data_IF_094143671187
#
_entry.id   IF_094143671187
#
_cell.length_a   1.000
_cell.length_b   1.000
_cell.length_c   1.000
_cell.angle_alpha   90.00
_cell.angle_beta   90.00
_cell.angle_gamma   90.00
#
_symmetry.space_group_name_H-M   'P 1'
#
loop_
_entity.id
_entity.type
_entity.pdbx_description
1 polymer ?
#
# COMPACT_ATOMS: atom_id res chain seq x y z
N UNK A 1 11.99 26.66 -8.88
CA UNK A 1 10.97 25.40 -8.04
C UNK A 1 12.31 25.19 -7.04
N UNK A 2 12.45 25.28 -5.52
CA UNK A 2 13.00 24.93 -4.40
C UNK A 2 13.43 23.41 -4.46
N UNK A 3 15.04 23.47 -4.29
CA UNK A 3 15.33 22.38 -4.10
C UNK A 3 14.55 21.59 -3.23
N UNK A 4 14.10 21.57 -2.28
CA UNK A 4 12.91 21.38 -0.98
C UNK A 4 11.77 20.87 -1.78
N UNK A 5 11.32 20.78 -3.01
CA UNK A 5 10.09 20.10 -3.08
C UNK A 5 10.93 19.37 -4.13
N UNK A 6 11.90 19.61 -4.88
CA UNK A 6 12.28 17.88 -5.27
C UNK A 6 12.75 17.12 -4.24
N UNK A 7 13.61 17.28 -3.19
CA UNK A 7 13.76 16.35 -2.31
C UNK A 7 12.39 16.00 -1.91
N UNK A 8 11.85 16.82 -1.60
CA UNK A 8 10.08 16.19 -1.20
C UNK A 8 9.70 15.31 -2.16
N UNK A 9 10.12 15.45 -3.68
CA UNK A 9 9.92 14.04 -4.82
C UNK A 9 9.05 14.56 -5.38
N UNK A 10 8.59 16.18 -5.32
CA UNK A 10 7.90 16.86 -6.92
C UNK A 10 8.64 16.73 -7.73
N UNK A 11 7.67 16.58 -9.33
CA UNK A 11 7.83 16.03 -10.58
C UNK A 11 7.37 17.04 -11.34
N UNK A 12 7.17 16.76 -12.90
CA UNK A 12 6.44 17.21 -13.78
C UNK A 12 5.21 16.68 -13.90
N UNK A 13 4.91 15.40 -13.25
CA UNK A 13 3.53 14.66 -12.89
C UNK A 13 2.55 15.88 -12.01
N UNK A 14 3.24 16.08 -11.16
CA UNK A 14 2.42 17.04 -9.90
C UNK A 14 2.32 18.45 -10.67
N UNK A 15 3.46 18.84 -11.20
CA UNK A 15 2.91 20.60 -11.85
C UNK A 15 1.92 20.64 -12.69
N UNK A 16 2.02 19.40 -13.95
CA UNK A 16 1.18 19.10 -14.69
C UNK A 16 -0.44 19.79 -14.41
N UNK A 17 -0.62 19.12 -13.03
CA UNK A 17 -2.17 19.07 -12.30
C UNK A 17 -2.43 20.28 -12.06
N UNK A 18 -1.63 21.66 -11.51
CA UNK A 18 -1.90 22.82 -11.65
C UNK A 18 -1.24 23.66 -12.24
N UNK A 19 -1.50 23.39 -13.45
CA UNK A 19 -1.35 25.01 -14.66
C UNK A 19 -1.67 26.09 -13.97
N UNK A 20 -2.53 26.25 -13.24
CA UNK A 20 -3.01 27.44 -12.88
C UNK A 20 -3.75 27.23 -10.76
N UNK A 21 -2.49 27.81 -10.30
CA UNK A 21 -2.98 27.28 -8.75
C UNK A 21 -4.44 28.77 -8.18
N UNK A 22 -5.28 27.90 -7.60
CA UNK A 22 -6.27 28.67 -7.21
C UNK A 22 -5.93 29.82 -6.36
N UNK A 23 -6.45 31.30 -6.34
CA UNK A 23 -6.07 32.13 -5.62
C UNK A 23 -5.81 31.78 -4.43
N UNK A 24 -4.66 31.88 -3.34
CA UNK A 24 -4.30 31.73 -2.02
C UNK A 24 -4.32 30.63 -1.80
N UNK A 25 -3.68 29.67 -2.94
CA UNK A 25 -3.34 28.52 -2.16
C UNK A 25 -1.76 27.98 -2.85
N UNK A 26 -1.46 26.83 -2.31
CA UNK A 26 0.27 26.79 -2.61
C UNK A 26 -0.20 25.02 -2.44
N UNK A 27 0.49 24.27 -3.31
CA UNK A 27 1.19 22.96 -3.11
C UNK A 27 1.71 22.77 -1.78
N UNK A 28 1.62 21.47 -1.25
CA UNK A 28 2.22 20.78 0.01
C UNK A 28 2.25 20.03 -0.21
N UNK A 29 3.32 18.76 0.58
CA UNK A 29 3.20 17.40 0.78
C UNK A 29 2.70 17.10 2.43
N UNK A 30 2.05 16.05 2.20
CA UNK A 30 1.36 15.53 3.52
C UNK A 30 2.47 14.71 4.14
N UNK A 31 3.00 15.31 5.18
CA UNK A 31 4.21 14.47 6.15
C UNK A 31 3.90 13.52 7.20
N UNK A 32 2.68 13.89 7.92
CA UNK A 32 2.15 13.22 8.99
C UNK A 32 0.58 13.21 8.86
N UNK A 33 -0.03 12.16 8.79
CA UNK A 33 -1.36 11.76 9.03
C UNK A 33 -1.87 11.58 10.35
N UNK A 34 -2.42 12.28 11.11
CA UNK A 34 -3.42 12.11 12.64
C UNK A 34 -4.78 12.28 12.20
N UNK A 35 -5.33 11.87 13.41
CA UNK A 35 -6.93 11.37 13.46
C UNK A 35 -7.39 12.63 12.78
N UNK A 36 -7.27 13.77 13.10
CA UNK A 36 -8.15 14.81 12.75
C UNK A 36 -7.28 16.19 12.05
N UNK A 37 -5.92 15.90 11.82
CA UNK A 37 -4.97 17.17 11.22
C UNK A 37 -3.55 16.70 10.76
N UNK A 38 -3.41 17.38 9.86
CA UNK A 38 -2.32 16.63 8.84
C UNK A 38 -1.34 18.13 9.30
N UNK A 39 0.15 17.63 9.06
CA UNK A 39 1.23 17.75 9.17
C UNK A 39 1.92 18.26 7.62
N UNK A 40 1.68 19.29 6.98
CA UNK A 40 2.47 19.38 5.85
C UNK A 40 3.12 20.02 5.29
N UNK A 41 4.18 19.96 4.65
CA UNK A 41 5.49 20.79 3.69
C UNK A 41 5.18 21.33 2.55
N UNK A 42 5.36 22.50 2.33
CA UNK A 42 5.26 23.56 1.58
C UNK A 42 6.22 24.45 1.46
N UNK A 43 6.71 25.43 0.34
CA UNK A 43 7.89 26.00 -0.09
C UNK A 43 8.24 26.58 0.85
N UNK A 44 7.49 27.08 1.87
CA UNK A 44 7.85 28.14 3.02
C UNK A 44 8.12 27.69 4.57
N UNK A 45 7.78 26.44 4.69
CA UNK A 45 7.87 25.70 5.87
C UNK A 45 6.81 24.33 5.86
N UNK A 46 6.45 23.81 7.05
CA UNK A 46 5.44 23.26 7.47
C UNK A 46 4.31 24.29 8.27
N UNK A 47 3.44 23.27 7.93
CA UNK A 47 1.74 23.87 8.00
C UNK A 47 0.82 22.36 9.35
N UNK A 48 0.27 23.07 10.24
CA UNK A 48 -0.91 22.32 10.45
C UNK A 48 -1.89 22.70 9.82
N UNK A 49 -2.47 21.74 9.21
CA UNK A 49 -3.46 21.69 8.18
C UNK A 49 -4.91 20.53 8.51
N UNK A 50 -5.88 21.13 8.21
CA UNK A 50 -7.00 20.38 8.06
C UNK A 50 -8.11 20.03 7.01
N UNK A 51 -8.64 19.42 6.96
CA UNK A 51 -9.09 18.72 5.40
C UNK A 51 -10.55 19.82 5.02
N UNK A 52 -11.25 20.50 4.32
CA UNK A 52 -11.77 21.56 4.37
C UNK A 52 -13.39 20.87 4.25
N UNK A 53 -14.91 21.56 4.66
CA UNK A 53 -15.59 20.87 4.60
C UNK A 53 -16.15 20.24 3.63
N UNK A 54 -16.24 20.92 2.12
CA UNK A 54 -16.23 20.96 1.17
C UNK A 54 -15.77 19.69 0.41
N UNK A 55 -14.36 19.13 0.91
CA UNK A 55 -13.16 18.72 0.65
C UNK A 55 -13.88 16.94 0.57
N UNK A 56 -14.07 17.36 2.38
CA UNK A 56 -15.08 16.18 2.88
C UNK A 56 -16.61 15.90 2.61
N UNK A 57 -17.07 16.95 2.05
CA UNK A 57 -18.19 16.13 1.11
C UNK A 57 -17.71 16.04 -0.22
N UNK A 58 -17.25 16.26 -0.87
CA UNK A 58 -16.89 16.17 -2.27
C UNK A 58 -16.43 14.45 -2.34
N UNK A 59 -15.32 14.36 -1.35
CA UNK A 59 -15.13 12.78 -1.53
C UNK A 59 -16.01 11.75 -0.96
N UNK A 60 -16.14 10.99 -2.44
CA UNK A 60 -16.88 10.06 -2.66
C UNK A 60 -16.88 8.77 -1.64
N UNK A 61 -15.68 8.80 -1.28
CA UNK A 61 -15.10 7.46 -0.51
C UNK A 61 -13.84 8.11 0.40
N UNK A 62 -13.59 7.45 1.64
CA UNK A 62 -12.53 7.83 2.29
C UNK A 62 -10.90 7.66 1.84
N UNK A 63 -11.18 6.71 0.54
CA UNK A 63 -9.84 6.57 -0.19
C UNK A 63 -9.47 7.92 -0.98
N UNK A 64 -10.74 9.06 -1.14
CA UNK A 64 -10.44 10.31 -1.52
C UNK A 64 -9.73 11.37 -0.63
N UNK A 65 -9.95 10.92 0.22
CA UNK A 65 -9.01 11.95 1.63
C UNK A 65 -7.95 12.10 1.86
N UNK A 66 -7.00 13.15 2.14
CA UNK A 66 -5.42 12.95 1.98
C UNK A 66 -5.40 12.12 3.24
N UNK A 67 -4.03 11.45 2.98
CA UNK A 67 -3.04 10.42 3.47
C UNK A 67 -1.47 10.77 3.44
N UNK A 68 -0.87 10.12 4.04
CA UNK A 68 0.86 10.38 3.97
C UNK A 68 1.47 10.02 2.99
N UNK A 69 2.08 11.15 2.22
CA UNK A 69 2.64 10.81 0.82
C UNK A 69 1.91 11.92 -0.46
N UNK A 70 0.38 12.16 0.29
CA UNK A 70 0.11 13.32 -1.03
C UNK A 70 0.64 14.06 -1.17
N UNK A 71 0.40 15.11 -2.56
CA UNK A 71 0.72 16.09 -2.53
C UNK A 71 -0.60 16.91 -2.94
N UNK A 72 -0.82 18.18 -1.99
CA UNK A 72 -2.23 18.64 -1.82
C UNK A 72 -2.31 20.35 -2.32
N UNK A 73 -3.58 21.09 -2.19
CA UNK A 73 -3.81 22.19 -2.44
C UNK A 73 -4.05 22.69 -1.21
N UNK A 74 -2.85 23.40 -0.59
CA UNK A 74 -3.00 23.96 1.10
C UNK A 74 -3.40 25.47 0.86
N UNK A 75 -4.75 26.02 1.54
CA UNK A 75 -4.85 27.30 1.94
C UNK A 75 -4.33 27.60 3.14
N UNK A 76 -3.16 28.52 3.21
CA UNK A 76 -2.65 28.95 4.41
C UNK A 76 -3.47 30.13 5.11
N UNK A 77 -3.59 30.37 6.31
CA UNK A 77 -4.47 31.72 7.63
C UNK A 77 -3.22 32.63 7.28
N UNK A 78 -3.25 33.46 7.01
CA UNK A 78 -2.24 34.51 6.49
C UNK A 78 -1.79 34.73 8.46
N UNK A 79 -0.20 35.02 8.20
CA UNK A 79 0.30 35.15 9.84
C UNK A 79 0.18 33.87 10.46
N UNK A 80 0.06 33.01 9.98
CA UNK A 80 -0.25 31.44 11.00
C UNK A 80 0.33 30.07 9.80
N UNK A 81 1.06 29.16 10.64
CA UNK A 81 1.82 28.21 10.35
C UNK A 81 0.55 26.71 10.25
N UNK A 82 -0.66 27.60 10.25
CA UNK A 82 -2.35 26.65 10.05
C UNK A 82 -2.80 26.55 8.53
N UNK A 83 -3.55 26.18 8.14
CA UNK A 83 -4.19 26.18 6.94
C UNK A 83 -5.43 25.30 6.60
N UNK A 84 -5.85 25.23 5.46
CA UNK A 84 -7.06 24.35 4.79
C UNK A 84 -6.37 23.28 3.82
N UNK A 85 -6.48 21.93 3.58
CA UNK A 85 -6.39 21.73 3.06
C UNK A 85 -7.68 21.23 1.98
N UNK A 86 -7.48 21.33 0.64
CA UNK A 86 -8.98 22.36 -0.41
C UNK A 86 -8.61 21.12 -1.66
N UNK A 87 -7.84 20.51 -1.68
CA UNK A 87 -7.77 19.32 -3.26
C UNK A 87 -6.27 18.41 -2.34
N UNK A 88 -6.63 17.08 -3.27
CA UNK A 88 -5.62 16.39 -3.45
C UNK A 88 -5.20 16.41 -4.79
N UNK A 89 -4.33 16.34 -5.22
CA UNK A 89 -3.57 15.88 -6.28
C UNK A 89 -4.03 14.51 -6.64
N UNK A 90 -3.72 13.81 -8.32
CA UNK A 90 -3.85 13.26 -8.24
C UNK A 90 -2.52 11.91 -8.27
N UNK A 91 -2.76 10.99 -7.60
CA UNK A 91 -1.76 10.22 -6.95
C UNK A 91 -1.28 9.49 -8.50
N UNK A 92 0.50 9.23 -8.23
CA UNK A 92 1.00 8.48 -9.47
C UNK A 92 0.53 7.25 -8.77
N UNK A 93 0.94 6.94 -7.43
CA UNK A 93 0.96 5.79 -6.77
C UNK A 93 0.33 5.35 -5.46
N UNK A 94 -0.47 4.21 -5.21
CA UNK A 94 -1.19 4.29 -3.78
C UNK A 94 -1.18 2.95 -2.83
N UNK A 95 -0.95 2.73 -2.32
CA UNK A 95 -1.02 1.47 -1.42
C UNK A 95 -1.97 1.78 -0.74
N UNK A 96 -2.90 0.49 -1.14
CA UNK A 96 -4.20 0.20 0.13
C UNK A 96 -4.15 -1.38 0.69
N UNK A 97 -4.97 -0.41 1.43
CA UNK A 97 -6.24 -1.95 2.26
C UNK A 97 -7.38 -2.21 2.33
N UNK A 98 -8.11 -2.89 3.15
CA UNK A 98 -9.28 -3.27 3.66
C UNK A 98 -9.50 -2.44 4.72
N UNK A 99 -10.45 -1.89 4.67
CA UNK A 99 -10.74 -1.01 6.48
C UNK A 99 -11.07 -1.75 7.14
N UNK A 100 -10.48 -2.10 8.59
CA UNK A 100 -11.07 -2.80 9.68
C UNK A 100 -12.53 -2.90 9.54
N UNK A 101 -13.09 -3.88 9.76
CA UNK A 101 -14.41 -4.33 9.79
C UNK A 101 -15.55 -3.68 8.97
N UNK A 102 -15.20 -3.58 7.72
CA UNK A 102 -15.77 -3.19 6.74
C UNK A 102 -15.02 -3.36 5.53
N UNK A 103 -15.79 -4.52 5.09
CA UNK A 103 -15.05 -5.31 3.99
C UNK A 103 -14.99 -4.86 2.25
N UNK A 104 -15.80 -4.06 2.02
CA UNK A 104 -15.85 -3.25 0.51
C UNK A 104 -15.45 -1.40 0.80
N UNK A 105 -15.06 -1.66 1.74
CA UNK A 105 -14.52 -0.15 2.13
C UNK A 105 -12.55 0.06 1.67
N UNK A 106 -12.17 0.66 0.71
CA UNK A 106 -10.71 0.64 0.37
C UNK A 106 -10.52 1.57 1.11
N UNK A 107 -9.39 1.41 2.68
CA UNK A 107 -8.04 2.54 3.05
C UNK A 107 -6.83 2.54 2.25
N UNK A 108 -6.54 3.70 1.35
CA UNK A 108 -5.12 3.97 1.39
C UNK A 108 -4.59 4.50 2.23
N UNK A 109 -3.38 3.67 3.00
CA UNK A 109 -2.72 3.69 3.58
C UNK A 109 -1.34 4.80 3.61
N UNK A 110 -0.70 4.45 2.14
CA UNK A 110 -0.02 6.01 1.76
C UNK A 110 -0.11 6.38 0.62
N UNK A 111 0.36 7.15 -0.21
CA UNK A 111 0.64 7.47 -1.15
C UNK A 111 1.73 7.72 -2.07
N UNK A 112 2.18 8.08 -3.21
CA UNK A 112 3.00 8.78 -4.14
C UNK A 112 4.34 7.73 -3.70
N UNK A 113 4.22 6.32 -3.14
CA UNK A 113 5.46 5.69 -3.14
C UNK A 113 6.03 5.24 -4.46
N UNK A 114 7.85 5.48 -4.75
CA UNK A 114 8.09 5.08 -6.01
C UNK A 114 8.62 3.79 -5.94
N UNK A 115 9.00 3.25 -4.72
CA UNK A 115 9.85 1.91 -4.08
C UNK A 115 9.14 1.23 -3.41
N UNK A 116 8.71 0.22 -2.98
CA UNK A 116 8.30 -0.95 -1.87
C UNK A 116 9.20 -1.94 -1.01
N UNK A 117 9.74 -1.44 -0.59
CA UNK A 117 10.44 -3.17 0.52
C UNK A 117 9.64 -3.95 0.71
N UNK A 118 9.82 -5.26 0.47
CA UNK A 118 8.90 -6.22 0.76
C UNK A 118 10.10 -7.01 2.08
N UNK A 119 9.85 -7.05 3.19
CA UNK A 119 10.44 -7.58 4.27
C UNK A 119 9.68 -9.05 4.84
N UNK A 120 10.73 -9.93 4.32
CA UNK A 120 10.57 -11.11 5.27
C UNK A 120 11.63 -11.24 6.32
N UNK A 121 11.36 -11.93 7.30
CA UNK A 121 12.38 -12.91 8.25
C UNK A 121 12.91 -13.58 7.74
N UNK A 122 14.09 -14.11 7.67
CA UNK A 122 14.54 -15.50 7.59
C UNK A 122 14.92 -16.47 8.50
N UNK A 123 13.80 -16.43 9.74
CA UNK A 123 13.20 -16.84 10.57
C UNK A 123 11.96 -17.99 10.89
N UNK A 124 11.47 -18.11 11.55
CA UNK A 124 10.15 -18.66 11.75
C UNK A 124 9.26 -18.01 11.38
N UNK A 125 9.56 -16.72 10.84
CA UNK A 125 8.35 -15.91 10.27
C UNK A 125 8.60 -15.82 8.64
N UNK A 126 9.71 -16.97 7.99
CA UNK A 126 9.82 -17.18 6.69
C UNK A 126 8.21 -17.43 5.91
N UNK A 127 7.58 -17.27 5.58
CA UNK A 127 6.50 -17.17 4.49
C UNK A 127 6.60 -17.07 3.21
N UNK A 128 6.79 -17.87 1.70
CA UNK A 128 6.88 -18.06 0.25
C UNK A 128 5.58 -17.13 0.35
N UNK A 129 4.80 -17.48 0.32
CA UNK A 129 2.99 -17.46 -0.31
C UNK A 129 2.75 -16.07 0.08
N UNK A 130 3.23 -15.72 1.69
CA UNK A 130 3.24 -14.05 1.87
C UNK A 130 4.10 -12.69 1.37
N UNK A 131 5.32 -13.09 0.63
CA UNK A 131 6.24 -12.42 -0.08
C UNK A 131 5.15 -12.60 -1.64
N UNK A 132 4.93 -13.26 -1.98
CA UNK A 132 3.50 -13.42 -3.47
C UNK A 132 2.56 -12.37 -3.33
N UNK A 133 1.92 -12.44 -1.97
CA UNK A 133 0.59 -11.41 -1.65
C UNK A 133 1.44 -10.07 -1.49
N UNK A 134 2.61 -9.76 -1.25
CA UNK A 134 2.89 -8.90 -0.94
C UNK A 134 3.78 -7.96 -2.54
N UNK A 135 4.17 -9.23 -3.04
CA UNK A 135 4.66 -8.69 -4.97
C UNK A 135 3.41 -8.27 -5.61
N UNK A 136 2.13 -8.98 -5.60
CA UNK A 136 0.62 -8.75 -5.90
C UNK A 136 0.33 -6.99 -5.68
N UNK A 137 0.51 -6.83 -4.21
CA UNK A 137 0.34 -5.56 -3.57
C UNK A 137 1.22 -4.43 -4.13
N UNK A 138 2.30 -4.42 -4.41
CA UNK A 138 3.78 -3.52 -5.29
C UNK A 138 3.33 -3.71 -6.70
N UNK A 139 3.10 -4.46 -7.03
CA UNK A 139 2.40 -4.35 -8.67
C UNK A 139 1.26 -3.26 -8.84
N UNK A 140 0.33 -3.90 -8.29
CA UNK A 140 -0.99 -2.79 -8.27
C UNK A 140 -0.94 -1.63 -7.89
N UNK A 141 0.18 -1.29 -6.28
CA UNK A 141 0.55 0.19 -6.34
C UNK A 141 1.33 0.88 -7.34
N UNK A 142 1.77 0.40 -8.44
CA UNK A 142 2.65 0.73 -8.94
C UNK A 142 4.09 0.80 -8.70
N UNK A 143 4.15 0.67 -7.38
CA UNK A 143 5.69 0.74 -7.03
C UNK A 143 6.51 -0.09 -7.05
N UNK A 144 8.12 0.08 -7.15
CA UNK A 144 8.75 -1.05 -8.04
C UNK A 144 9.44 -1.55 -6.53
N UNK A 145 8.62 -3.22 -6.43
CA UNK A 145 8.98 -3.90 -5.66
C UNK A 145 10.60 -4.26 -5.60
N UNK A 146 10.79 -4.44 -4.14
CA UNK A 146 12.46 -4.73 -3.77
C UNK A 146 12.11 -5.54 -2.60
N UNK A 147 12.80 -7.30 -2.86
CA UNK A 147 12.78 -7.83 -1.59
C UNK A 147 13.70 -7.76 -0.73
N UNK A 148 13.54 -8.00 0.40
CA UNK A 148 14.37 -7.70 1.98
C UNK A 148 14.46 -8.86 2.89
N UNK A 149 15.36 -9.83 2.22
CA UNK A 149 15.26 -11.39 3.19
C UNK A 149 16.22 -10.57 4.53
N UNK A 150 15.51 -10.61 5.71
CA UNK A 150 16.16 -9.86 6.98
C UNK A 150 16.27 -10.93 7.64
N UNK A 151 17.28 -10.39 8.70
CA UNK A 151 17.42 -11.88 9.84
C UNK A 151 18.36 -12.94 9.09
N UNK A 152 19.44 -12.39 8.41
CA UNK A 152 20.22 -13.55 7.88
C UNK A 152 20.77 -14.14 8.60
N UNK A 153 21.40 -13.82 9.54
CA UNK A 153 22.08 -14.22 10.73
C UNK A 153 21.32 -15.23 11.89
N UNK A 154 20.36 -15.20 11.79
CA UNK A 154 19.74 -16.47 12.14
C UNK A 154 18.97 -17.63 10.93
N UNK A 155 19.60 -17.32 9.74
CA UNK A 155 19.41 -18.57 8.72
C UNK A 155 20.58 -19.09 8.09
N UNK A 156 20.75 -21.09 8.39
CA UNK A 156 21.52 -21.24 8.06
C UNK A 156 21.08 -22.08 6.00
N UNK A 157 20.23 -21.70 5.54
CA UNK A 157 19.96 -22.02 4.23
C UNK A 157 19.69 -20.43 3.52
N UNK A 158 20.70 -19.48 3.44
CA UNK A 158 20.34 -18.21 2.82
C UNK A 158 19.93 -18.52 1.30
N UNK A 159 21.14 -19.36 0.94
CA UNK A 159 21.31 -19.83 -0.80
C UNK A 159 19.71 -20.45 -1.20
N UNK A 160 19.35 -20.90 -0.12
CA UNK A 160 18.40 -22.04 -1.05
C UNK A 160 16.91 -21.08 -0.56
N UNK A 161 16.79 -20.23 0.04
CA UNK A 161 15.97 -19.18 0.56
C UNK A 161 16.25 -18.60 -0.69
N UNK A 162 17.05 -17.94 -0.86
CA UNK A 162 17.47 -16.73 -2.39
C UNK A 162 16.35 -17.56 -3.52
N UNK A 163 16.50 -18.78 -3.38
CA UNK A 163 16.82 -19.91 -4.83
C UNK A 163 14.75 -19.47 -4.90
N UNK A 164 14.16 -19.93 -3.76
CA UNK A 164 12.68 -20.06 -3.58
C UNK A 164 12.04 -19.07 -3.62
N UNK A 165 13.04 -17.97 -3.28
CA UNK A 165 11.95 -16.36 -3.68
C UNK A 165 12.39 -16.16 -4.64
N UNK A 166 13.32 -16.45 -5.61
CA UNK A 166 13.99 -15.79 -7.02
C UNK A 166 12.85 -16.63 -8.20
N UNK A 167 12.59 -17.76 -7.94
CA UNK A 167 11.43 -18.46 -8.67
C UNK A 167 10.03 -18.08 -8.55
N UNK A 168 9.44 -16.97 -7.17
CA UNK A 168 8.75 -16.72 -7.42
C UNK A 168 8.42 -14.86 -7.57
N UNK A 169 9.29 -14.26 -7.36
CA UNK A 169 9.59 -13.15 -7.76
C UNK A 169 10.37 -12.27 -8.71
N UNK A 170 10.66 -13.45 -9.91
CA UNK A 170 11.18 -13.41 -11.34
C UNK A 170 11.91 -12.51 -11.21
N UNK A 171 12.35 -11.02 -11.93
CA UNK A 171 13.42 -10.18 -12.15
C UNK A 171 13.38 -9.23 -10.57
N UNK A 172 12.80 -8.86 -9.91
CA UNK A 172 12.33 -8.51 -8.79
C UNK A 172 13.82 -8.47 -7.99
N UNK A 173 14.81 -7.00 -7.51
CA UNK A 173 15.48 -7.29 -6.78
C UNK A 173 15.57 -7.69 -5.45
N UNK A 174 16.33 -8.71 -5.08
CA UNK A 174 16.58 -9.20 -3.90
C UNK A 174 17.69 -9.09 -2.48
N UNK A 175 17.49 -8.66 -2.15
CA UNK A 175 18.67 -8.03 -0.80
C UNK A 175 18.66 -9.21 0.63
N UNK A 176 19.73 -9.00 1.09
CA UNK A 176 19.41 -10.16 2.07
C UNK A 176 20.18 -9.03 3.46
N UNK A 177 19.67 -8.95 4.23
CA UNK A 177 19.96 -7.95 5.90
C UNK A 177 20.31 -8.85 6.92
N UNK A 178 21.05 -8.10 7.75
CA UNK A 178 20.51 -7.66 8.92
C UNK A 178 20.33 -6.96 9.54
N UNK A 179 19.61 -6.40 9.98
CA UNK A 179 19.03 -4.99 10.49
C UNK A 179 19.77 -4.71 11.35
N UNK A 180 20.54 -5.04 12.25
CA UNK A 180 21.67 -4.83 13.31
C UNK A 180 22.92 -3.54 12.81
N UNK A 181 23.39 -4.98 10.74
CA UNK A 181 24.55 -4.30 10.63
C UNK A 181 24.08 -3.41 9.49
N UNK A 182 25.24 -2.09 10.04
CA UNK A 182 24.88 -1.02 8.94
C UNK A 182 25.18 -1.00 7.89
N UNK A 183 26.17 -1.81 7.67
CA UNK A 183 26.83 -2.55 6.16
C UNK A 183 25.80 -2.97 5.43
N UNK A 184 25.26 -4.35 5.85
CA UNK A 184 23.95 -4.98 5.42
C UNK A 184 22.48 -4.28 4.67
N UNK A 185 22.37 -3.05 5.62
CA UNK A 185 21.40 -2.45 5.24
C UNK A 185 21.88 -1.06 4.06
N UNK A 186 23.26 -0.48 4.25
CA UNK A 186 23.57 0.29 3.55
C UNK A 186 23.20 -0.34 1.63
N UNK A 187 23.41 -1.07 1.66
CA UNK A 187 22.55 -1.49 -0.09
C UNK A 187 21.58 -0.97 -0.06
N UNK A 188 20.41 -0.81 0.45
CA UNK A 188 19.25 -0.49 0.14
C UNK A 188 19.39 1.15 0.22
N UNK A 189 20.31 2.12 0.56
CA UNK A 189 20.36 3.29 0.07
C UNK A 189 20.64 3.40 -1.25
N UNK A 190 20.85 2.96 -2.34
CA UNK A 190 20.69 2.67 -3.11
C UNK A 190 19.61 3.14 -4.36
N UNK A 191 17.79 2.50 -3.28
CA UNK A 191 17.09 2.72 -4.12
C UNK A 191 16.43 4.22 -3.30
N UNK A 192 16.79 5.18 -2.46
CA UNK A 192 16.52 5.99 -1.70
C UNK A 192 17.40 7.50 -1.88
N UNK A 193 17.72 7.80 -3.34
CA UNK A 193 17.87 9.00 -4.07
C UNK A 193 17.43 10.20 -3.88
N UNK A 194 17.61 11.40 -3.82
CA UNK A 194 16.91 12.51 -3.59
C UNK A 194 15.57 12.49 -4.33
N UNK A 195 14.41 13.03 -3.14
CA UNK A 195 13.17 12.90 -4.04
C UNK A 195 12.01 11.47 -4.08
N UNK A 196 12.59 10.26 -4.02
CA UNK A 196 12.63 8.97 -4.43
C UNK A 196 11.71 8.82 -2.57
N UNK A 197 10.71 8.60 -2.96
CA UNK A 197 10.10 7.44 -1.43
C UNK A 197 9.55 6.70 -1.29
N UNK A 198 10.40 5.76 -0.73
CA UNK A 198 10.26 4.39 -0.18
C UNK A 198 8.91 4.45 0.80
N UNK A 199 8.60 3.09 1.08
CA UNK A 199 7.39 2.17 2.16
C UNK A 199 8.14 0.65 2.63
N UNK A 200 7.85 0.51 3.86
CA UNK A 200 8.49 -0.73 4.29
C UNK A 200 7.15 -1.73 4.48
N UNK A 201 7.08 -2.49 3.62
CA UNK A 201 5.86 -3.83 4.19
C UNK A 201 6.24 -5.27 4.68
N UNK A 202 5.75 -5.96 5.33
CA UNK A 202 6.02 -7.11 6.28
C UNK A 202 5.20 -7.11 7.08
N UNK A 203 5.47 -8.32 7.71
CA UNK A 203 4.21 -8.93 8.97
C UNK A 203 5.46 -8.12 10.49
N UNK A 204 4.43 -8.27 11.30
CA UNK A 204 5.16 -8.13 12.72
C UNK A 204 6.31 -8.53 13.12
N UNK A 205 7.03 -8.00 13.48
CA UNK A 205 8.56 -8.92 14.27
C UNK A 205 9.71 -9.09 12.72
N UNK A 206 9.36 -8.82 11.44
CA UNK A 206 10.16 -8.90 10.58
C UNK A 206 11.45 -8.06 10.53
N UNK A 207 11.64 -7.26 11.26
CA UNK A 207 12.41 -6.13 11.46
C UNK A 207 12.76 -4.69 10.45
N UNK A 208 11.63 -4.65 10.44
CA UNK A 208 11.40 -3.03 9.57
C UNK A 208 11.47 -1.57 10.20
N UNK A 209 11.25 -1.80 11.54
CA UNK A 209 11.66 -0.76 12.73
C UNK A 209 12.70 -0.28 12.36
N UNK A 210 13.87 -1.48 12.50
CA UNK A 210 14.92 -1.57 12.62
C UNK A 210 15.74 -1.51 12.06
N UNK A 211 15.41 -1.58 10.50
CA UNK A 211 15.51 -1.60 9.18
C UNK A 211 15.78 -0.02 8.93
N UNK A 212 14.39 0.89 8.94
CA UNK A 212 14.47 2.08 9.10
C UNK A 212 14.77 2.87 10.37
N UNK A 213 15.20 2.77 11.06
CA UNK A 213 16.30 3.21 11.99
C UNK A 213 17.78 3.05 12.37
N UNK A 214 18.18 2.04 11.15
CA UNK A 214 19.52 1.94 10.29
C UNK A 214 19.67 2.54 9.52
N UNK A 215 18.67 2.87 8.16
CA UNK A 215 18.94 3.93 7.51
C UNK A 215 18.84 5.57 7.74
N UNK A 216 18.23 6.03 8.99
CA UNK A 216 17.84 7.18 9.52
C UNK A 216 19.46 7.69 10.20
N UNK A 217 20.01 6.52 10.76
CA UNK A 217 21.09 6.70 11.27
C UNK A 217 21.55 7.04 12.93
N UNK A 218 19.72 6.66 13.52
CA UNK A 218 19.37 7.20 14.61
C UNK A 218 17.91 6.50 14.57
N UNK A 219 17.98 6.21 16.35
CA UNK A 219 16.29 5.80 16.53
C UNK A 219 15.55 6.64 17.30
N UNK A 220 14.57 6.72 15.78
CA UNK A 220 13.24 7.34 15.62
C UNK A 220 12.24 6.03 16.07
N UNK A 221 12.19 4.67 15.77
CA UNK A 221 11.23 4.16 15.66
C UNK A 221 10.95 3.12 16.98
N UNK A 222 10.35 3.06 17.59
CA UNK A 222 10.64 2.09 18.78
C UNK A 222 10.65 0.66 18.35
N UNK A 223 11.97 0.02 18.37
CA UNK A 223 11.90 -1.47 18.06
C UNK A 223 11.29 -2.02 19.32
N UNK A 224 10.31 -3.13 18.60
CA UNK A 224 9.40 -3.84 19.83
C UNK A 224 10.22 -5.26 20.08
N UNK A 225 11.84 -5.41 21.23
CA UNK A 225 11.88 -6.78 21.38
C UNK A 225 10.95 -7.44 21.84
N UNK A 226 10.83 -8.70 21.62
CA UNK A 226 9.94 -9.61 21.50
C UNK A 226 9.68 -9.96 22.72
N UNK A 227 8.76 -9.58 23.41
CA UNK A 227 7.94 -9.25 24.37
C UNK A 227 7.36 -11.49 24.61
N UNK A 228 7.66 -11.98 24.92
CA UNK A 228 6.90 -13.46 25.78
C UNK A 228 6.28 -12.63 26.67
N UNK A 229 4.55 -12.69 26.50
CA UNK A 229 4.02 -12.93 27.62
C UNK A 229 3.53 -11.10 28.37
N UNK A 230 2.97 -10.69 27.74
CA UNK A 230 1.44 -10.15 27.85
C UNK A 230 0.44 -9.62 26.47
N UNK A 231 -0.87 -10.35 26.57
CA UNK A 231 -1.97 -10.46 25.62
C UNK A 231 -2.68 -8.88 25.82
N UNK A 232 -2.30 -7.83 25.83
CA UNK A 232 -2.50 -6.54 25.31
C UNK A 232 -1.45 -5.43 25.01
N UNK A 233 -0.79 -5.64 23.84
CA UNK A 233 0.09 -4.33 22.91
C UNK A 233 -0.66 -3.41 22.47
N UNK A 234 -0.64 -2.07 23.75
CA UNK A 234 -1.39 -1.00 23.16
C UNK A 234 -0.58 -0.70 21.99
N UNK A 235 -0.42 -0.40 20.08
CA UNK A 235 0.68 0.28 20.09
C UNK A 235 0.72 1.69 20.07
N UNK A 236 2.02 2.03 20.68
CA UNK A 236 2.30 3.50 20.85
C UNK A 236 2.61 4.68 19.66
N UNK A 237 2.28 3.89 18.42
CA UNK A 237 2.52 4.90 17.28
C UNK A 237 1.52 4.68 16.61
N UNK A 238 0.36 5.85 16.23
CA UNK A 238 -1.03 5.85 16.29
C UNK A 238 -1.16 6.74 15.19
N UNK A 239 0.10 7.52 14.39
CA UNK A 239 -0.07 8.58 13.27
C UNK A 239 0.91 7.34 12.15
N UNK A 240 0.80 7.92 10.78
CA UNK A 240 1.78 8.09 9.84
C UNK A 240 1.98 9.02 9.44
N UNK A 241 3.83 8.79 8.73
CA UNK A 241 4.97 9.72 9.05
C UNK A 241 5.51 9.49 7.74
N UNK A 242 5.92 10.77 7.19
CA UNK A 242 7.18 10.74 6.12
C UNK A 242 8.04 10.85 6.33
N UNK A 243 9.43 10.53 6.54
CA UNK A 243 10.53 11.30 7.25
C UNK A 243 11.78 11.34 6.00
N UNK A 244 12.05 12.49 6.20
CA UNK A 244 13.40 12.88 5.11
C UNK A 244 14.57 12.52 5.32
N UNK A 245 15.50 11.80 4.63
CA UNK A 245 16.70 11.10 5.41
C UNK A 245 17.47 12.34 4.87
N UNK A 246 18.95 12.14 5.70
CA UNK A 246 20.02 13.62 5.38
C UNK A 246 20.61 13.00 3.64
N UNK A 247 20.23 11.71 2.99
CA UNK A 247 20.54 11.88 1.91
C UNK A 247 19.87 11.92 0.78
N UNK A 248 18.45 12.79 1.11
CA UNK A 248 17.47 13.31 0.11
C UNK A 248 16.18 12.40 0.11
N UNK A 249 16.64 10.94 0.37
CA UNK A 249 15.43 10.31 -0.12
C UNK A 249 14.19 10.49 1.13
N UNK A 250 12.94 9.71 0.92
CA UNK A 250 12.02 10.05 1.74
C UNK A 250 11.50 8.22 2.30
N UNK A 251 10.82 8.41 3.61
CA UNK A 251 10.79 7.12 4.06
C UNK A 251 9.40 7.01 4.70
N UNK A 252 8.18 6.47 4.16
CA UNK A 252 7.10 6.14 4.87
C UNK A 252 6.73 5.45 5.80
N UNK A 253 6.97 5.69 7.22
CA UNK A 253 6.10 4.51 8.27
C UNK A 253 4.88 4.41 8.39
N UNK A 254 3.94 3.44 7.99
CA UNK A 254 2.65 3.08 8.47
C UNK A 254 2.37 2.26 9.07
N UNK A 255 2.37 2.37 10.56
CA UNK A 255 1.59 1.53 11.92
C UNK A 255 0.52 0.75 10.75
N UNK A 256 0.11 -0.43 10.45
CA UNK A 256 -0.91 -0.87 10.17
C UNK A 256 -0.49 -1.58 8.68
N UNK A 257 0.61 -1.34 8.31
CA UNK A 257 1.23 -2.30 6.86
C UNK A 257 1.17 -3.67 6.97
N UNK A 258 1.30 -4.10 8.54
CA UNK A 258 1.63 -5.05 8.47
C UNK A 258 0.73 -6.26 8.11
N UNK A 259 -0.39 -6.31 8.42
CA UNK A 259 -1.56 -6.89 7.80
C UNK A 259 -2.66 -6.13 6.69
N UNK A 260 -1.86 -6.27 5.55
CA UNK A 260 -2.31 -5.96 5.14
C UNK A 260 -3.24 -7.15 4.29
N UNK A 261 -5.16 -6.93 4.07
CA UNK A 261 -5.70 -7.96 3.40
C UNK A 261 -5.75 -6.78 2.47
N UNK A 262 -5.33 -8.06 1.26
CA UNK A 262 -5.93 -7.09 -0.19
C UNK A 262 -7.05 -6.74 -0.53
N UNK A 263 -7.10 -5.64 -0.75
CA UNK A 263 -7.77 -4.91 -1.93
C UNK A 263 -7.98 -5.43 -3.26
N UNK A 264 -8.88 -6.05 -3.95
CA UNK A 264 -9.00 -5.58 -5.47
C UNK A 264 -7.67 -6.43 -6.29
N UNK A 265 -7.38 -7.80 -6.52
CA UNK A 265 -6.06 -7.78 -6.60
C UNK A 265 -6.56 -8.80 -8.13
N UNK A 266 -7.10 -8.38 -9.13
CA UNK A 266 -7.45 -9.35 -10.23
C UNK A 266 -6.97 -9.41 -11.42
N UNK A 267 -6.36 -8.51 -11.62
CA UNK A 267 -5.60 -8.47 -13.26
C UNK A 267 -4.55 -8.55 -12.15
N UNK A 268 -3.41 -8.18 -11.44
CA UNK A 268 -2.26 -8.42 -10.82
C UNK A 268 -1.87 -9.89 -10.38
N UNK A 269 -2.91 -11.04 -10.62
CA UNK A 269 -2.57 -12.17 -10.46
C UNK A 269 -2.02 -13.13 -11.10
N UNK A 270 -2.21 -13.00 -12.40
CA UNK A 270 -1.49 -13.21 -13.82
C UNK A 270 -0.55 -12.62 -13.82
N UNK A 271 -0.08 -11.88 -13.94
CA UNK A 271 1.49 -11.08 -13.74
C UNK A 271 2.31 -11.67 -12.28
N UNK A 272 1.61 -12.22 -10.91
CA UNK A 272 2.39 -13.53 -10.29
C UNK A 272 2.14 -14.71 -10.38
N UNK A 273 1.68 -14.95 -10.95
CA UNK A 273 1.13 -16.52 -11.36
C UNK A 273 1.22 -16.55 -13.06
N UNK A 274 2.37 -16.00 -13.70
CA UNK A 274 1.85 -16.11 -14.95
C UNK A 274 2.42 -17.77 -15.29
N UNK A 275 2.89 -18.20 -14.61
CA UNK A 275 3.72 -19.49 -14.69
C UNK A 275 2.43 -20.54 -15.05
N UNK A 276 1.25 -20.24 -14.12
CA UNK A 276 0.33 -20.72 -13.82
C UNK A 276 -0.75 -20.63 -14.81
N UNK A 277 -0.75 -19.38 -15.44
CA UNK A 277 -1.49 -18.57 -16.45
C UNK A 277 -0.98 -18.95 -17.88
N UNK A 278 -0.39 -19.41 -18.55
CA UNK A 278 0.82 -20.12 -19.31
C UNK A 278 0.16 -21.35 -19.73
N UNK A 279 0.00 -22.42 -18.40
CA UNK A 279 -0.22 -23.71 -18.20
C UNK A 279 -1.84 -23.49 -18.39
N UNK A 280 -2.81 -22.66 -17.66
CA UNK A 280 -4.13 -22.73 -17.64
C UNK A 280 -4.64 -22.35 -19.54
N UNK A 281 -3.93 -21.81 -20.06
CA UNK A 281 -3.98 -21.59 -21.51
C UNK A 281 -4.20 -22.90 -22.26
N UNK A 282 -3.83 -23.76 -21.93
CA UNK A 282 -3.48 -25.17 -22.28
C UNK A 282 -4.72 -26.54 -21.90
N UNK A 283 -5.10 -26.00 -21.06
CA UNK A 283 -6.33 -26.69 -20.32
C UNK A 283 -6.99 -26.42 -21.37
N UNK A 284 -7.81 -27.63 -21.91
CA UNK A 284 -9.20 -28.40 -22.41
C UNK A 284 -10.53 -27.30 -22.29
N UNK A 285 -10.76 -26.84 -21.18
CA UNK A 285 -11.94 -26.19 -21.27
C UNK A 285 -11.57 -24.52 -20.48
N UNK A 286 -11.64 -23.70 -21.34
CA UNK A 286 -11.36 -22.14 -21.65
C UNK A 286 -11.70 -21.70 -19.94
N UNK A 287 -12.97 -22.45 -19.27
CA UNK A 287 -13.20 -21.52 -17.78
C UNK A 287 -12.59 -22.87 -16.88
N UNK A 288 -11.64 -23.28 -16.69
CA UNK A 288 -11.07 -24.38 -16.02
C UNK A 288 -10.34 -24.07 -14.37
N UNK A 289 -10.83 -24.32 -13.59
CA UNK A 289 -10.97 -23.65 -12.20
C UNK A 289 -9.37 -24.75 -11.78
N UNK A 290 -8.83 -25.49 -12.32
CA UNK A 290 -7.34 -25.85 -11.77
C UNK A 290 -7.59 -26.98 -10.70
N UNK A 291 -9.14 -27.68 -10.64
CA UNK A 291 -9.68 -28.47 -9.36
C UNK A 291 -9.99 -29.93 -9.59
N UNK A 292 -10.71 -30.15 -10.60
CA UNK A 292 -10.88 -31.44 -11.10
C UNK A 292 -11.47 -32.05 -12.27
N UNK A 293 -11.15 -31.04 -12.96
CA UNK A 293 -11.40 -31.12 -14.56
C UNK A 293 -10.17 -31.53 -15.49
N UNK A 294 -11.18 -32.63 -15.98
CA UNK A 294 -10.51 -33.36 -17.28
C UNK A 294 -9.81 -32.89 -18.11
N UNK A 295 -8.21 -33.07 -18.16
CA UNK A 295 -7.52 -32.20 -19.32
C UNK A 295 -6.99 -31.21 -18.81
N UNK A 296 -6.57 -30.84 -17.16
CA UNK A 296 -6.23 -29.91 -17.13
C UNK A 296 -5.00 -29.53 -17.08
N UNK A 297 -3.75 -28.81 -17.91
CA UNK A 297 -2.95 -28.57 -17.88
C UNK A 297 -2.10 -28.30 -16.77
N UNK A 298 -2.61 -27.50 -16.10
CA UNK A 298 -2.03 -27.34 -14.72
C UNK A 298 -1.58 -27.76 -13.27
N UNK A 299 -2.85 -29.24 -13.36
CA UNK A 299 -2.77 -30.30 -12.74
C UNK A 299 -2.24 -31.64 -13.22
N UNK A 300 -1.59 -31.70 -14.49
CA UNK A 300 -0.81 -32.40 -14.89
C UNK A 300 0.49 -32.02 -14.49
N UNK A 301 1.02 -30.40 -14.73
CA UNK A 301 2.15 -29.98 -14.04
C UNK A 301 2.48 -30.34 -12.97
N UNK A 302 1.37 -30.11 -12.16
CA UNK A 302 1.98 -30.60 -10.41
C UNK A 302 2.50 -32.21 -10.44
N UNK A 303 1.29 -33.16 -11.14
CA UNK A 303 1.45 -34.21 -11.09
C UNK A 303 2.87 -34.88 -11.89
N UNK A 304 3.19 -34.58 -12.86
CA UNK A 304 4.47 -34.07 -13.39
C UNK A 304 5.84 -33.80 -12.47
N UNK A 305 5.60 -32.85 -11.18
CA UNK A 305 6.23 -32.35 -10.44
C UNK A 305 7.01 -31.17 -11.28
N UNK A 306 6.36 -30.83 -12.14
CA UNK A 306 6.91 -29.50 -12.74
C UNK A 306 6.43 -27.82 -12.43
N UNK A 307 5.19 -28.28 -11.09
CA UNK A 307 4.39 -25.97 -10.43
C UNK A 307 4.61 -27.58 -9.32
N UNK A 308 4.91 -26.52 -8.01
CA UNK A 308 4.79 -26.87 -6.87
C UNK A 308 3.50 -27.02 -6.33
N UNK A 309 2.88 -27.98 -5.93
CA UNK A 309 1.18 -28.14 -5.18
C UNK A 309 0.84 -26.83 -4.86
N UNK A 310 1.95 -26.63 -3.92
CA UNK A 310 1.52 -25.51 -2.83
C UNK A 310 1.08 -23.54 -3.38
N UNK A 311 2.22 -23.97 -4.62
CA UNK A 311 1.89 -22.93 -5.43
C UNK A 311 0.26 -22.67 -6.56
N UNK A 312 -0.08 -23.79 -7.10
CA UNK A 312 -1.47 -24.23 -7.50
C UNK A 312 -2.26 -23.60 -6.46
N UNK A 313 -2.44 -24.24 -5.35
CA UNK A 313 -2.95 -24.02 -4.09
C UNK A 313 -2.95 -22.52 -3.38
N UNK A 314 -1.98 -21.64 -3.13
CA UNK A 314 -1.82 -19.82 -3.28
C UNK A 314 -2.87 -19.73 -4.38
N UNK A 315 -2.69 -19.55 -5.47
CA UNK A 315 -2.90 -19.15 -6.72
C UNK A 315 -5.10 -19.27 -6.71
N UNK A 316 -5.30 -20.45 -6.11
CA UNK A 316 -6.65 -20.68 -6.31
C UNK A 316 -7.21 -20.14 -4.93
N UNK A 317 -6.35 -20.36 -3.84
CA UNK A 317 -6.70 -19.22 -2.36
C UNK A 317 -7.17 -17.77 -2.90
N UNK A 318 -6.27 -16.92 -3.29
CA UNK A 318 -6.10 -16.02 -4.37
C UNK A 318 -7.44 -15.50 -4.93
N UNK A 319 -7.40 -16.03 -5.76
CA UNK A 319 -8.68 -16.40 -6.61
C UNK A 319 -9.84 -15.74 -6.18
N UNK A 320 -10.04 -17.18 -4.69
CA UNK A 320 -11.57 -17.34 -4.27
C UNK A 320 -11.89 -16.28 -3.20
N UNK A 321 -10.30 -15.54 -2.79
CA UNK A 321 -10.53 -14.11 -1.86
C UNK A 321 -10.86 -13.23 -2.93
N UNK A 322 -10.35 -13.07 -4.23
CA UNK A 322 -10.97 -12.04 -5.11
C UNK A 322 -12.26 -12.53 -5.51
N UNK A 323 -12.52 -13.49 -5.93
CA UNK A 323 -14.34 -14.32 -6.39
C UNK A 323 -15.65 -13.40 -5.28
N UNK A 324 -14.95 -13.49 -3.83
CA UNK A 324 -15.89 -13.45 -3.01
C UNK A 324 -16.11 -11.94 -2.66
N UNK A 325 -14.58 -10.93 -3.23
CA UNK A 325 -14.86 -9.65 -3.33
C UNK A 325 -16.08 -9.15 -4.26
N UNK A 326 -15.93 -9.57 -5.40
CA UNK A 326 -16.38 -9.18 -6.53
C UNK A 326 -18.11 -9.60 -5.99
N UNK A 327 -18.52 -10.50 -5.73
CA UNK A 327 -19.70 -10.74 -5.74
C UNK A 327 -20.57 -9.83 -4.27
N UNK A 328 -19.51 -9.45 -3.35
CA UNK A 328 -19.96 -8.88 -2.05
C UNK A 328 -20.09 -7.23 -2.75
N UNK A 329 -18.84 -6.76 -3.24
CA UNK A 329 -19.44 -5.46 -3.84
C UNK A 329 -20.47 -5.32 -4.72
N UNK A 330 -21.03 -6.42 -5.56
CA UNK A 330 -21.93 -6.26 -6.66
C UNK A 330 -23.23 -6.37 -5.83
N UNK A 331 -23.01 -6.92 -4.59
CA UNK A 331 -24.70 -7.00 -4.08
C UNK A 331 -24.56 -5.96 -3.09
N UNK A 332 -23.39 -5.38 -2.91
CA UNK A 332 -23.73 -4.16 -2.32
C UNK A 332 -23.55 -2.56 -2.73
N UNK A 333 -23.36 -2.56 -3.69
CA UNK A 333 -23.44 -1.71 -5.49
C UNK A 333 -25.17 -1.84 -5.73
N UNK A 334 -25.76 -2.91 -6.12
CA UNK A 334 -26.96 -3.27 -5.86
C UNK A 334 -28.14 -2.57 -5.24
N UNK A 335 -27.51 -3.07 -3.33
CA UNK A 335 -27.99 -2.69 -2.48
C UNK A 335 -28.23 -0.91 -2.70
N UNK A 336 -27.19 -0.64 -2.47
CA UNK A 336 -26.93 1.33 -2.09
C UNK A 336 -27.32 2.02 -3.06
N UNK A 337 -27.69 1.51 -4.78
CA UNK A 337 -28.30 1.77 -5.54
C UNK A 337 -29.78 1.80 -5.15
N UNK A 338 -30.52 0.43 -5.14
CA UNK A 338 -32.00 0.35 -4.48
C UNK A 338 -32.18 1.69 -2.89
N UNK A 339 -30.59 2.00 -2.19
CA UNK A 339 -31.01 3.00 -1.46
C UNK A 339 -31.41 3.91 -1.84
N UNK A 340 -30.69 4.45 -2.61
CA UNK A 340 -30.63 5.79 -3.60
C UNK A 340 -32.19 6.00 -4.01
N UNK A 341 -32.34 5.16 -4.83
CA UNK A 341 -33.48 5.39 -5.45
C UNK A 341 -34.60 5.35 -4.80
N UNK A 342 -35.06 4.40 -3.47
CA UNK A 342 -36.01 4.50 -2.11
C UNK A 342 -35.95 5.60 -1.88
N UNK A 343 -34.48 6.43 -1.61
CA UNK A 343 -34.82 7.89 -0.94
C UNK A 343 -35.27 9.15 -2.04
N UNK A 344 -34.82 9.34 -2.92
CA UNK A 344 -35.27 9.86 -4.24
C UNK A 344 -37.07 9.57 -4.26
N UNK A 345 -37.52 8.80 -4.28
CA UNK A 345 -38.98 8.08 -4.35
C UNK A 345 -39.90 8.64 -3.25
N UNK A 346 -39.00 8.93 -1.91
CA UNK A 346 -39.33 9.06 -0.83
C UNK A 346 -39.50 10.77 -0.52
N UNK A 347 -38.50 11.28 -1.35
CA UNK A 347 -38.38 12.80 -1.33
C UNK A 347 -39.39 13.34 -2.44
N UNK A 348 -39.85 12.39 -3.95
CA UNK A 348 -40.57 12.82 -4.81
C UNK A 348 -41.89 12.88 -4.22
N UNK A 349 -42.53 11.85 -4.00
CA UNK A 349 -43.28 11.41 -2.76
C UNK A 349 -44.28 12.73 -1.47
N UNK A 350 -43.28 13.00 -1.08
CA UNK A 350 -43.07 14.35 -0.20
C UNK A 350 -43.71 15.68 -1.01
N UNK A 351 -42.62 15.56 -2.12
CA UNK A 351 -42.97 16.98 -2.88
C UNK A 351 -44.23 17.44 -3.48
N UNK A 352 -44.87 15.49 -3.78
CA UNK A 352 -46.37 16.19 -4.68
C UNK A 352 -47.20 15.77 -3.46
N UNK A 353 -46.90 15.41 -2.25
CA UNK A 353 -48.12 16.13 -1.19
C UNK A 353 -48.29 17.22 -0.72
N UNK A 354 -46.72 18.06 -0.74
CA UNK A 354 -46.70 19.41 -0.24
C UNK A 354 -47.34 20.46 -1.65
N UNK A 355 -47.47 20.08 -3.15
CA UNK A 355 -48.52 20.44 -3.86
C UNK A 355 -49.64 20.12 -4.40
N UNK A 356 -50.23 19.22 -2.78
CA UNK A 356 -51.64 18.89 -2.90
C UNK A 356 -52.47 18.99 -1.71
N UNK A 357 -51.81 20.23 -1.26
CA UNK A 357 -51.91 20.25 -0.01
C UNK A 357 -52.02 22.24 -0.26
#
# INVERSE_FOLDING_TARGET
>A
MSDFFLQLGWNAFFAAQIRELPPGTLPARVLVQRRTNFLVAAHDGEYRATVTGRLRFLSGAQADLPVVGDWVLLRPIPGERTGSITAVLQRKTAVSRRAPGREDVEQVMAANIDVLFLVTGLDENYNLRRIERYLATAIRSSAQPVIVLNKVDLCSFVEEAIAEVRAVVGTAPIHTTNALSRESVGQLRAYLAPGVTAAFLGSSGVGKSTLINSLLGHEKFKTAEVREDSGRGRHTTSHRELVVLSSGGNLIDTPGMRELQLWGVDEEVSEVFDDIEELAQQCRFRDCRHDQEPGCAVRTSVEEGKLDPARLESYARLLRELDYHRRSTDIRARLTQKGKEKRMMRQYNRTIKRKRR
#
